data_IF_145176346515
#
_entry.id   IF_145176346515
#
_cell.length_a   1.000
_cell.length_b   1.000
_cell.length_c   1.000
_cell.angle_alpha   90.00
_cell.angle_beta   90.00
_cell.angle_gamma   90.00
#
_symmetry.space_group_name_H-M   'P 1'
#
loop_
_entity.id
_entity.type
_entity.pdbx_description
1 polymer ?
#
# COMPACT_ATOMS: atom_id res chain seq x y z
N UNK A 1 -70.75 49.41 23.30
CA UNK A 1 -70.01 48.64 24.03
C UNK A 1 -69.63 47.25 24.11
N UNK A 2 -71.02 46.41 23.79
CA UNK A 2 -71.36 45.00 24.02
C UNK A 2 -70.16 44.38 22.54
N UNK A 3 -70.14 44.84 21.79
CA UNK A 3 -69.49 44.57 20.31
C UNK A 3 -68.05 44.54 20.68
N UNK A 4 -67.53 46.17 21.06
CA UNK A 4 -66.05 45.98 21.52
C UNK A 4 -65.74 44.65 22.31
N UNK A 5 -66.17 44.51 23.18
CA UNK A 5 -65.87 43.35 24.38
C UNK A 5 -66.11 42.03 23.75
N UNK A 6 -66.55 41.71 22.79
CA UNK A 6 -66.67 40.29 21.87
C UNK A 6 -65.89 40.36 20.95
N UNK A 7 -64.91 41.24 20.37
CA UNK A 7 -63.80 41.32 19.33
C UNK A 7 -62.84 41.06 20.06
N UNK A 8 -62.62 41.67 21.70
CA UNK A 8 -61.47 41.70 22.44
C UNK A 8 -61.65 40.26 22.63
N UNK A 9 -62.79 39.69 23.71
CA UNK A 9 -62.51 37.85 24.13
C UNK A 9 -62.23 37.17 22.77
N UNK A 10 -62.88 37.52 21.28
CA UNK A 10 -62.40 36.60 20.13
C UNK A 10 -60.85 36.91 20.13
N UNK A 11 -60.32 37.93 19.87
CA UNK A 11 -58.50 38.30 19.76
C UNK A 11 -57.61 37.29 20.95
N UNK A 12 -58.46 37.25 22.20
CA UNK A 12 -57.52 36.80 23.25
C UNK A 12 -58.03 35.19 23.21
N UNK A 13 -58.41 34.49 22.51
CA UNK A 13 -59.39 33.18 22.84
C UNK A 13 -58.31 32.71 21.40
N UNK A 14 -58.18 33.24 20.70
CA UNK A 14 -56.72 32.54 19.15
C UNK A 14 -55.35 32.73 19.82
N UNK A 15 -54.87 33.55 20.36
CA UNK A 15 -53.86 33.90 20.94
C UNK A 15 -53.44 32.55 22.11
N UNK A 16 -54.42 32.49 22.75
CA UNK A 16 -54.30 30.83 23.83
C UNK A 16 -54.37 29.87 23.55
N UNK A 17 -55.09 29.42 21.99
CA UNK A 17 -55.07 28.27 21.31
C UNK A 17 -53.44 27.99 20.64
N UNK A 18 -53.03 29.12 20.16
CA UNK A 18 -51.79 29.21 19.24
C UNK A 18 -50.31 28.64 20.69
N UNK A 19 -50.71 29.02 21.78
CA UNK A 19 -50.04 28.99 22.91
C UNK A 19 -49.79 27.28 23.26
N UNK A 20 -50.91 26.59 23.33
CA UNK A 20 -50.56 25.09 23.62
C UNK A 20 -50.06 24.36 22.71
N UNK A 21 -50.42 24.65 21.66
CA UNK A 21 -49.44 24.19 20.37
C UNK A 21 -47.94 24.32 20.10
N UNK A 22 -47.17 25.10 21.09
CA UNK A 22 -45.81 25.56 21.29
C UNK A 22 -45.11 24.90 22.05
N UNK A 23 -45.56 24.14 23.12
CA UNK A 23 -45.02 23.29 24.04
C UNK A 23 -44.57 22.02 23.93
N UNK A 24 -44.96 21.38 22.87
CA UNK A 24 -44.74 19.90 22.07
C UNK A 24 -43.66 20.11 20.92
N UNK A 25 -42.68 20.39 21.40
CA UNK A 25 -41.15 20.65 21.21
C UNK A 25 -40.48 19.47 21.11
N UNK A 26 -40.46 18.32 20.31
CA UNK A 26 -39.76 17.64 19.45
C UNK A 26 -38.54 17.10 20.90
N UNK A 27 -39.24 16.22 21.89
CA UNK A 27 -38.46 15.26 22.68
C UNK A 27 -38.76 13.78 21.92
N UNK A 28 -37.84 13.84 20.94
CA UNK A 28 -36.53 13.16 20.19
C UNK A 28 -35.10 13.41 20.55
N UNK A 29 -34.81 13.82 21.59
CA UNK A 29 -33.83 13.96 22.35
C UNK A 29 -32.92 12.28 21.93
N UNK A 30 -32.53 12.44 20.74
CA UNK A 30 -31.41 11.41 19.80
C UNK A 30 -30.53 11.55 21.08
N UNK A 31 -30.25 10.66 22.30
CA UNK A 31 -29.58 10.29 23.08
C UNK A 31 -28.32 9.67 22.36
N UNK A 32 -27.51 10.72 22.05
CA UNK A 32 -25.81 10.24 21.29
C UNK A 32 -25.49 9.63 22.50
N UNK A 33 -25.09 7.73 22.24
CA UNK A 33 -24.46 7.31 23.22
C UNK A 33 -22.95 7.77 23.11
N UNK A 34 -22.26 8.37 23.55
CA UNK A 34 -21.46 8.32 23.38
C UNK A 34 -19.89 7.10 23.53
N UNK A 35 -19.16 7.56 22.76
CA UNK A 35 -17.87 6.64 23.52
C UNK A 35 -17.47 6.34 24.67
N UNK A 36 -16.86 5.43 25.64
CA UNK A 36 -16.37 5.67 26.36
C UNK A 36 -15.01 5.77 26.33
N UNK A 37 -14.38 6.56 27.83
CA UNK A 37 -12.91 6.18 27.31
C UNK A 37 -11.95 5.20 28.05
N UNK A 38 -12.70 3.98 28.37
CA UNK A 38 -12.44 2.91 29.04
C UNK A 38 -12.12 1.81 27.28
N UNK A 39 -13.15 2.27 26.39
CA UNK A 39 -13.29 1.46 25.24
C UNK A 39 -11.91 2.47 24.05
N UNK A 40 -11.91 3.28 24.21
CA UNK A 40 -10.88 3.64 23.61
C UNK A 40 -9.54 3.78 24.20
N UNK A 41 -9.04 3.53 25.23
CA UNK A 41 -8.19 3.14 25.92
C UNK A 41 -7.75 0.97 25.54
N UNK A 42 -8.75 0.72 26.20
CA UNK A 42 -8.44 -0.91 25.27
C UNK A 42 -8.16 -1.19 23.87
N UNK A 43 -8.92 -0.26 23.21
CA UNK A 43 -8.59 -0.26 21.70
C UNK A 43 -7.16 0.13 21.11
N UNK A 44 -6.41 1.38 21.80
CA UNK A 44 -5.54 0.99 21.12
C UNK A 44 -4.07 0.87 21.95
N UNK A 45 -4.05 0.25 22.95
CA UNK A 45 -3.55 -0.56 23.50
C UNK A 45 -3.30 -1.97 23.06
N UNK A 46 -4.71 -2.94 22.76
CA UNK A 46 -4.38 -3.79 21.69
C UNK A 46 -4.07 -3.37 20.37
N UNK A 47 -4.57 -2.76 19.71
CA UNK A 47 -3.71 -2.19 18.36
C UNK A 47 -2.00 -1.90 19.05
N UNK A 48 -1.60 -1.56 20.05
CA UNK A 48 -0.17 -1.41 20.69
C UNK A 48 0.36 -2.33 20.58
N UNK A 49 -0.16 -3.38 20.99
CA UNK A 49 0.08 -4.83 21.55
C UNK A 49 0.50 -5.14 19.92
N UNK A 50 -0.58 -5.08 18.91
CA UNK A 50 -0.39 -6.08 17.76
C UNK A 50 0.59 -5.38 16.95
N UNK A 51 0.93 -4.36 16.89
CA UNK A 51 1.45 -3.30 15.89
C UNK A 51 2.91 -3.53 16.35
N UNK A 52 3.27 -3.84 17.85
CA UNK A 52 4.66 -4.04 17.99
C UNK A 52 5.52 -5.46 17.10
N UNK A 53 4.55 -6.24 17.44
CA UNK A 53 5.25 -7.86 16.79
C UNK A 53 4.98 -7.53 15.74
N UNK A 54 3.79 -7.19 14.37
CA UNK A 54 4.13 -6.64 13.01
C UNK A 54 5.10 -6.35 12.76
N UNK A 55 5.91 -4.89 13.22
CA UNK A 55 6.56 -4.12 12.92
C UNK A 55 7.95 -4.87 13.10
N UNK A 56 8.58 -5.44 13.97
CA UNK A 56 9.60 -6.83 13.97
C UNK A 56 9.51 -7.80 12.64
N UNK A 57 8.45 -8.43 12.50
CA UNK A 57 8.16 -9.41 11.32
C UNK A 57 8.04 -8.69 9.93
N UNK A 58 7.46 -7.87 9.83
CA UNK A 58 7.73 -7.13 8.49
C UNK A 58 8.55 -6.46 8.23
N UNK A 59 10.22 -6.10 8.49
CA UNK A 59 11.18 -5.94 8.26
C UNK A 59 11.82 -6.95 7.21
N UNK A 60 12.05 -8.47 8.21
CA UNK A 60 12.61 -9.14 7.75
C UNK A 60 11.81 -10.01 6.31
N UNK A 61 10.57 -10.33 6.27
CA UNK A 61 9.71 -10.28 4.76
C UNK A 61 9.73 -9.60 3.79
N UNK A 62 9.96 -8.07 4.13
CA UNK A 62 9.56 -7.31 3.08
C UNK A 62 11.47 -7.47 2.48
N UNK A 63 12.27 -7.48 3.39
CA UNK A 63 13.89 -7.96 2.51
C UNK A 63 14.16 -9.37 2.07
N UNK A 64 13.31 -10.41 2.50
CA UNK A 64 13.23 -11.64 1.89
C UNK A 64 12.49 -11.16 0.46
N UNK A 65 10.82 -10.43 0.37
CA UNK A 65 10.68 -10.55 -0.91
C UNK A 65 11.13 -9.67 -1.89
N UNK A 66 12.45 -8.58 -1.70
CA UNK A 66 13.12 -7.82 -2.37
C UNK A 66 13.85 -8.77 -3.32
N UNK A 67 14.72 -9.31 -2.06
CA UNK A 67 15.73 -10.24 -2.56
C UNK A 67 14.96 -11.14 -3.53
N UNK A 68 13.88 -11.78 -3.06
CA UNK A 68 13.41 -12.67 -4.20
C UNK A 68 13.06 -12.26 -5.57
N UNK A 69 12.12 -10.94 -5.40
CA UNK A 69 11.82 -9.97 -6.77
C UNK A 69 13.19 -9.90 -7.26
N UNK A 70 14.42 -9.63 -6.86
CA UNK A 70 15.74 -9.47 -7.62
C UNK A 70 16.39 -10.94 -8.05
N UNK A 71 16.04 -12.02 -7.41
CA UNK A 71 16.43 -13.08 -8.09
C UNK A 71 15.23 -13.62 -9.74
N UNK A 72 14.27 -13.32 -9.07
CA UNK A 72 13.25 -13.63 -10.31
C UNK A 72 13.53 -12.60 -11.84
N UNK A 73 13.96 -11.35 -11.35
CA UNK A 73 14.50 -10.00 -12.33
C UNK A 73 15.75 -10.68 -13.20
N UNK A 74 16.71 -11.22 -12.12
CA UNK A 74 17.95 -11.51 -12.55
C UNK A 74 17.45 -12.47 -13.77
N UNK A 75 16.96 -13.74 -13.49
CA UNK A 75 16.20 -14.95 -14.15
C UNK A 75 16.18 -14.50 -15.72
N UNK A 76 14.89 -13.34 -15.35
CA UNK A 76 14.63 -12.84 -16.47
C UNK A 76 15.92 -12.19 -17.82
N UNK A 77 16.48 -11.46 -17.14
CA UNK A 77 17.95 -10.56 -17.51
C UNK A 77 18.91 -11.88 -18.03
N UNK A 78 19.12 -12.68 -17.58
CA UNK A 78 19.92 -13.91 -18.27
C UNK A 78 19.20 -14.51 -19.00
N UNK A 79 18.08 -14.95 -19.32
CA UNK A 79 17.14 -16.07 -20.12
C UNK A 79 17.40 -14.60 -21.43
N UNK A 80 17.20 -13.29 -21.32
CA UNK A 80 17.29 -12.16 -22.46
C UNK A 80 19.37 -12.33 -23.12
N UNK A 81 20.15 -12.31 -22.11
CA UNK A 81 21.27 -12.18 -22.28
C UNK A 81 21.88 -13.75 -23.18
N UNK A 82 21.20 -14.83 -22.43
CA UNK A 82 21.42 -16.03 -23.01
C UNK A 82 20.69 -16.14 -24.91
N UNK A 83 19.51 -15.77 -24.92
CA UNK A 83 18.63 -15.25 -25.82
C UNK A 83 19.69 -14.89 -27.35
N UNK A 84 20.18 -13.29 -26.44
CA UNK A 84 20.82 -12.62 -27.51
C UNK A 84 21.89 -13.74 -28.26
N UNK A 85 22.87 -14.13 -26.72
CA UNK A 85 24.15 -14.93 -26.95
C UNK A 85 23.92 -16.33 -28.35
N UNK A 86 22.97 -16.98 -28.36
CA UNK A 86 22.50 -17.71 -28.84
C UNK A 86 22.19 -17.26 -30.06
N UNK A 87 21.69 -16.00 -30.49
CA UNK A 87 21.18 -15.62 -31.61
C UNK A 87 22.21 -15.25 -32.31
N UNK A 88 23.96 -14.91 -32.08
CA UNK A 88 25.03 -14.53 -32.47
C UNK A 88 25.32 -13.29 -32.37
N UNK A 89 24.77 -12.34 -31.10
CA UNK A 89 25.36 -10.94 -31.42
C UNK A 89 26.42 -10.74 -30.30
N UNK A 90 27.19 -10.07 -30.48
CA UNK A 90 28.18 -9.61 -29.78
C UNK A 90 28.55 -9.33 -28.36
N UNK A 91 29.56 -9.57 -27.31
CA UNK A 91 29.59 -9.75 -26.24
C UNK A 91 29.02 -8.31 -25.66
N UNK A 92 29.64 -7.10 -26.16
CA UNK A 92 29.15 -6.23 -25.92
C UNK A 92 27.37 -5.79 -26.08
N UNK A 93 26.94 -6.62 -26.93
CA UNK A 93 25.31 -6.38 -26.41
C UNK A 93 24.54 -7.56 -25.18
N UNK A 94 24.66 -8.79 -25.46
CA UNK A 94 24.27 -9.08 -24.44
C UNK A 94 25.09 -8.99 -22.71
N UNK A 95 25.96 -8.50 -22.66
CA UNK A 95 26.66 -8.18 -21.49
C UNK A 95 25.80 -6.63 -21.18
N UNK A 96 24.80 -6.26 -21.53
CA UNK A 96 24.33 -5.20 -21.30
C UNK A 96 22.50 -4.73 -21.24
N UNK A 97 22.38 -4.31 -19.58
CA UNK A 97 20.92 -4.31 -20.21
C UNK A 97 20.06 -3.29 -20.91
N UNK A 98 21.10 -2.12 -20.91
CA UNK A 98 20.23 -1.20 -21.76
C UNK A 98 20.35 -1.76 -23.20
N UNK A 99 21.38 -2.50 -23.74
CA UNK A 99 21.30 -2.57 -25.22
C UNK A 99 20.23 -4.32 -25.37
N UNK A 100 20.56 -4.57 -24.36
CA UNK A 100 19.19 -5.94 -24.31
C UNK A 100 17.68 -5.53 -24.44
N UNK A 101 17.74 -4.04 -24.15
CA UNK A 101 16.52 -3.82 -24.33
C UNK A 101 16.40 -2.80 -25.34
N UNK A 102 17.16 -2.13 -26.25
CA UNK A 102 17.36 -1.57 -27.39
C UNK A 102 16.96 -2.69 -28.56
N UNK A 103 17.81 -3.92 -28.40
CA UNK A 103 17.52 -4.93 -29.02
C UNK A 103 15.91 -5.71 -29.06
N UNK A 104 15.52 -5.44 -28.26
CA UNK A 104 14.02 -6.44 -28.10
C UNK A 104 14.14 -7.42 -27.10
N UNK A 105 15.37 -7.82 -26.58
CA UNK A 105 15.63 -8.67 -25.41
C UNK A 105 14.76 -8.72 -24.14
N UNK A 106 14.45 -7.58 -23.95
CA UNK A 106 14.10 -6.72 -22.89
C UNK A 106 13.16 -5.85 -22.82
N UNK A 107 12.18 -6.36 -22.51
CA UNK A 107 10.64 -5.00 -22.77
C UNK A 107 10.78 -3.92 -21.68
N UNK A 108 11.44 -3.83 -20.83
CA UNK A 108 12.22 -2.96 -19.40
C UNK A 108 13.60 -3.32 -18.82
N UNK A 109 14.23 -2.37 -18.40
CA UNK A 109 15.38 -2.64 -17.65
C UNK A 109 14.46 -3.01 -16.15
N UNK A 110 14.72 -4.16 -15.41
CA UNK A 110 14.16 -4.20 -14.10
C UNK A 110 14.89 -3.57 -12.92
N UNK A 111 13.89 -2.99 -12.12
CA UNK A 111 14.78 -1.81 -10.95
C UNK A 111 14.98 -2.65 -10.34
N UNK A 112 16.17 -3.18 -9.14
CA UNK A 112 16.71 -3.57 -8.26
C UNK A 112 15.20 -2.84 -6.86
N UNK A 113 15.32 -4.07 -6.27
CA UNK A 113 14.37 -4.30 -5.12
C UNK A 113 15.21 -4.20 -3.37
N UNK A 114 16.53 -5.54 -3.60
CA UNK A 114 16.59 -5.78 -2.27
C UNK A 114 17.97 -4.07 -1.96
N UNK A 115 18.71 -3.07 -2.84
CA UNK A 115 19.42 -2.26 -2.75
C UNK A 115 19.16 -0.80 -3.41
N UNK A 116 18.50 -0.10 -2.99
CA UNK A 116 18.02 0.84 -3.45
C UNK A 116 19.28 1.93 -4.11
N UNK A 117 18.92 2.55 -5.73
CA UNK A 117 19.99 2.96 -6.11
C UNK A 117 20.91 2.02 -7.32
N UNK A 118 20.97 0.64 -7.02
CA UNK A 118 21.91 -0.14 -7.35
C UNK A 118 21.20 -0.26 -9.35
N UNK A 119 21.97 -0.94 -9.66
CA UNK A 119 21.17 -1.87 -11.03
C UNK A 119 22.01 -3.14 -11.10
N UNK A 120 21.41 -3.63 -12.21
CA UNK A 120 22.10 -5.16 -12.32
C UNK A 120 23.29 -4.94 -13.00
N UNK A 121 24.03 -5.99 -12.91
CA UNK A 121 25.12 -6.23 -14.06
C UNK A 121 25.51 -7.30 -14.39
N UNK A 122 25.88 -7.71 -15.46
CA UNK A 122 25.66 -8.92 -16.33
C UNK A 122 27.48 -9.12 -16.58
N UNK A 123 27.91 -10.51 -15.89
CA UNK A 123 29.45 -10.82 -15.89
C UNK A 123 29.27 -11.66 -16.67
N UNK A 124 30.16 -12.42 -17.37
CA UNK A 124 30.35 -13.27 -18.47
C UNK A 124 31.31 -13.60 -18.38
N UNK A 125 31.56 -15.02 -17.99
CA UNK A 125 32.63 -16.31 -17.75
C UNK A 125 32.79 -17.06 -19.20
N UNK A 126 33.97 -18.10 -19.11
CA UNK A 126 34.36 -19.17 -20.42
C UNK A 126 32.66 -19.76 -20.64
N UNK A 127 31.36 -20.00 -20.21
CA UNK A 127 30.15 -20.15 -20.46
C UNK A 127 29.54 -20.37 -19.24
N UNK A 128 29.69 -19.94 -18.43
CA UNK A 128 28.65 -19.08 -17.16
C UNK A 128 28.20 -17.46 -17.04
N UNK A 129 26.33 -16.82 -17.47
CA UNK A 129 26.41 -16.15 -17.31
C UNK A 129 26.03 -15.84 -15.79
N UNK A 130 26.49 -14.59 -15.38
CA UNK A 130 26.72 -14.49 -13.84
C UNK A 130 25.37 -13.11 -13.86
N UNK A 131 24.56 -12.61 -13.30
CA UNK A 131 23.43 -11.82 -12.96
C UNK A 131 23.63 -11.53 -11.53
N UNK A 132 24.49 -9.75 -11.65
CA UNK A 132 24.54 -9.80 -10.03
C UNK A 132 23.97 -8.18 -9.82
N UNK A 133 23.83 -7.64 -8.22
CA UNK A 133 23.89 -6.21 -7.87
C UNK A 133 24.95 -5.86 -6.91
N UNK A 134 25.84 -5.22 -7.48
CA UNK A 134 26.76 -5.33 -6.81
C UNK A 134 27.60 -6.10 -6.17
N UNK A 135 28.44 -6.50 -5.12
CA UNK A 135 28.99 -7.74 -5.17
C UNK A 135 27.95 -8.99 -4.52
N UNK A 136 27.15 -9.29 -4.87
CA UNK A 136 25.78 -10.75 -4.72
C UNK A 136 25.44 -10.55 -6.19
N UNK A 137 25.60 -12.04 -6.20
CA UNK A 137 24.82 -12.59 -7.54
C UNK A 137 23.30 -13.13 -7.11
N UNK A 138 22.71 -12.95 -8.30
CA UNK A 138 21.20 -12.84 -8.17
C UNK A 138 20.75 -14.29 -9.54
N UNK A 139 21.29 -14.63 -10.33
CA UNK A 139 21.49 -15.16 -11.14
C UNK A 139 23.18 -15.88 -11.66
N UNK A 140 23.79 -17.84 -11.63
CA UNK A 140 22.52 -18.37 -10.69
C UNK A 140 22.13 -18.23 -9.51
N UNK A 141 20.87 -18.48 -9.32
CA UNK A 141 20.73 -19.05 -7.73
C UNK A 141 20.79 -19.99 -7.21
N UNK A 142 21.73 -19.32 -6.20
CA UNK A 142 22.56 -20.69 -5.54
C UNK A 142 21.62 -21.35 -4.85
N UNK A 143 21.36 -22.51 -4.76
CA UNK A 143 20.52 -23.37 -3.99
C UNK A 143 21.01 -23.45 -2.42
N UNK A 144 20.44 -22.59 -1.58
CA UNK A 144 20.68 -22.54 -0.49
C UNK A 144 20.06 -23.91 0.33
N UNK A 145 20.88 -24.70 0.76
CA UNK A 145 20.42 -25.77 1.22
C UNK A 145 19.69 -25.32 2.57
N UNK A 146 18.77 -26.07 2.78
CA UNK A 146 17.60 -25.18 3.55
C UNK A 146 17.95 -26.13 5.30
N UNK A 147 18.66 -25.18 5.66
CA UNK A 147 18.67 -26.10 7.17
C UNK A 147 17.28 -25.16 8.47
#
# INVERSE_FOLDING_TARGET
>A
MKAYIKNIKSKYRNIKISRQNREKINEDEHKSEGFTLIEMVIVVTIIGILSSIVALKYSGAQKIARENADYANASVIATAAYLSKENGDDEGIYTSTEKLKENKYLDRIPKVQSKKGEKFSIETGDDDLKVKVGAKTFYPKEEKEQE
#
